data_IF_970953018117
#
_entry.id   IF_970953018117
#
_cell.length_a   1.000
_cell.length_b   1.000
_cell.length_c   1.000
_cell.angle_alpha   90.00
_cell.angle_beta   90.00
_cell.angle_gamma   90.00
#
_symmetry.space_group_name_H-M   'P 1'
#
loop_
_entity.id
_entity.type
_entity.pdbx_description
1 polymer ?
#
# COMPACT_ATOMS: atom_id res chain seq x y z
N UNK A 1 15.09 -15.28 18.98
CA UNK A 1 15.88 -14.49 18.27
C UNK A 1 14.93 -14.41 16.82
N UNK A 2 15.14 -12.97 16.20
CA UNK A 2 15.08 -12.97 14.88
C UNK A 2 16.44 -13.20 13.83
N UNK A 3 16.11 -13.41 12.56
CA UNK A 3 17.65 -14.02 12.01
C UNK A 3 18.18 -13.07 11.48
N UNK A 4 19.25 -12.52 11.18
CA UNK A 4 19.98 -11.45 10.89
C UNK A 4 20.08 -10.64 9.65
N UNK A 5 19.99 -11.73 9.09
CA UNK A 5 18.92 -11.61 7.47
C UNK A 5 17.75 -10.42 7.39
N UNK A 6 16.67 -10.87 8.66
CA UNK A 6 15.51 -10.01 8.78
C UNK A 6 15.66 -8.68 9.55
N UNK A 7 16.66 -8.97 10.17
CA UNK A 7 17.09 -7.30 10.74
C UNK A 7 17.33 -6.43 10.17
N UNK A 8 18.20 -6.90 9.07
CA UNK A 8 18.92 -5.87 7.89
C UNK A 8 17.97 -5.66 6.67
N UNK A 9 16.98 -6.46 6.57
CA UNK A 9 15.52 -6.11 5.70
C UNK A 9 14.80 -5.12 6.39
N UNK A 10 14.44 -5.13 7.96
CA UNK A 10 14.17 -4.24 8.97
C UNK A 10 14.73 -3.13 8.99
N UNK A 11 16.16 -3.19 8.75
CA UNK A 11 17.05 -1.97 8.58
C UNK A 11 16.72 -0.94 7.72
N UNK A 12 16.80 -1.46 6.08
CA UNK A 12 16.47 -0.82 5.09
C UNK A 12 15.41 -0.79 4.80
N UNK A 13 14.19 -1.32 5.42
CA UNK A 13 13.29 -0.80 5.41
C UNK A 13 13.07 0.51 6.07
N UNK A 14 13.10 0.67 7.39
CA UNK A 14 13.00 1.66 8.27
C UNK A 14 14.02 3.00 8.06
N UNK A 15 15.73 2.67 6.95
CA UNK A 15 16.19 4.13 6.69
C UNK A 15 15.52 4.24 5.37
N UNK A 16 14.71 3.81 4.48
CA UNK A 16 13.69 4.32 3.44
C UNK A 16 12.92 4.97 3.44
N UNK A 17 12.23 4.84 4.73
CA UNK A 17 11.05 5.80 5.45
C UNK A 17 11.94 6.77 6.35
N UNK A 18 13.19 6.30 6.72
CA UNK A 18 13.65 7.64 7.71
C UNK A 18 15.38 7.73 6.97
N UNK A 19 15.59 8.49 6.22
CA UNK A 19 16.93 8.77 5.73
C UNK A 19 17.96 9.13 6.86
N UNK A 20 17.39 9.21 7.96
CA UNK A 20 18.60 9.51 8.70
C UNK A 20 18.92 8.33 9.47
N UNK A 21 20.23 7.73 9.59
CA UNK A 21 20.45 6.30 9.90
C UNK A 21 20.66 6.01 11.27
N UNK A 22 20.25 6.94 12.19
CA UNK A 22 20.16 6.94 13.78
C UNK A 22 18.86 6.64 14.22
N UNK A 23 17.63 7.25 13.47
CA UNK A 23 16.51 7.15 13.38
C UNK A 23 15.80 5.87 12.83
N UNK A 24 16.49 5.33 11.53
CA UNK A 24 16.22 4.39 10.79
C UNK A 24 16.85 2.77 11.82
N UNK A 25 17.98 2.96 12.93
CA UNK A 25 18.00 2.07 13.78
C UNK A 25 17.72 1.74 14.95
N UNK A 26 17.30 2.98 15.37
CA UNK A 26 15.81 3.21 16.40
C UNK A 26 14.65 2.76 16.21
N UNK A 27 14.48 3.11 15.53
CA UNK A 27 13.30 2.26 14.55
C UNK A 27 13.17 0.80 14.37
N UNK A 28 14.45 0.25 13.82
CA UNK A 28 14.76 -1.10 13.65
C UNK A 28 14.60 -1.96 14.81
N UNK A 29 14.99 -1.54 16.19
CA UNK A 29 15.20 -2.07 17.65
C UNK A 29 14.13 -2.04 18.12
N UNK A 30 13.01 -0.81 17.95
CA UNK A 30 11.74 -0.37 18.63
C UNK A 30 11.23 -1.89 18.03
N UNK A 31 11.33 -1.90 16.83
CA UNK A 31 10.13 -3.06 15.66
C UNK A 31 10.67 -4.63 16.43
N UNK A 32 11.95 -4.77 16.90
CA UNK A 32 11.96 -5.97 17.39
C UNK A 32 11.62 -6.64 18.57
N UNK A 33 11.38 -5.72 19.82
CA UNK A 33 10.68 -5.00 20.42
C UNK A 33 9.16 -5.57 20.24
N UNK A 34 8.96 -4.87 19.62
CA UNK A 34 7.19 -4.71 19.19
C UNK A 34 6.64 -6.01 18.87
N UNK A 35 7.45 -6.80 17.79
CA UNK A 35 7.57 -7.84 17.52
C UNK A 35 7.30 -8.83 18.49
N UNK A 36 8.12 -9.15 19.78
CA UNK A 36 7.38 -10.02 20.80
C UNK A 36 6.00 -9.63 21.48
N UNK A 37 5.86 -8.64 21.67
CA UNK A 37 4.71 -7.84 22.03
C UNK A 37 3.65 -8.35 21.37
N UNK A 38 3.87 -8.41 19.56
CA UNK A 38 2.57 -8.40 18.60
C UNK A 38 2.48 -10.06 18.47
N UNK A 39 3.14 -11.05 18.46
CA UNK A 39 3.32 -12.00 19.26
C UNK A 39 2.06 -12.75 20.04
N UNK A 40 2.47 -12.54 21.50
CA UNK A 40 1.56 -12.59 22.42
C UNK A 40 -0.16 -12.29 21.85
N UNK A 41 -0.22 -11.08 21.38
CA UNK A 41 -1.65 -10.34 21.23
C UNK A 41 -1.95 -11.08 19.90
N UNK A 42 -1.31 -11.62 19.04
CA UNK A 42 -2.13 -12.23 18.22
C UNK A 42 -2.68 -13.54 18.47
N UNK A 43 -1.65 -14.44 19.42
CA UNK A 43 -1.92 -15.52 19.50
C UNK A 43 -2.92 -15.49 20.68
N UNK A 44 -3.63 -14.49 20.96
CA UNK A 44 -4.92 -14.32 22.22
C UNK A 44 -6.04 -13.46 20.91
N UNK A 45 -6.18 -13.71 20.23
CA UNK A 45 -6.88 -12.48 19.26
C UNK A 45 -7.59 -13.78 18.17
N UNK A 46 -8.76 -14.31 18.45
CA UNK A 46 -9.98 -15.02 17.90
C UNK A 46 -11.10 -14.09 16.72
N UNK A 47 -10.82 -13.32 16.82
CA UNK A 47 -11.76 -11.71 16.05
C UNK A 47 -11.87 -12.08 14.57
N UNK A 48 -13.71 -12.17 14.12
CA UNK A 48 -13.56 -12.34 12.74
C UNK A 48 -12.87 -11.00 11.71
N UNK A 49 -12.68 -10.38 12.01
CA UNK A 49 -12.57 -8.28 11.34
C UNK A 49 -11.13 -8.82 10.34
N UNK A 50 -10.03 -9.26 11.29
CA UNK A 50 -8.62 -8.53 10.29
C UNK A 50 -8.64 -10.31 10.03
N UNK A 51 -7.87 -10.23 9.16
CA UNK A 51 -7.26 -11.31 8.35
C UNK A 51 -6.18 -11.75 9.54
N UNK A 52 -5.44 -12.88 9.56
CA UNK A 52 -4.03 -13.18 10.53
C UNK A 52 -3.32 -12.90 9.43
N UNK A 53 -2.62 -11.51 9.75
CA UNK A 53 -0.91 -11.29 9.39
C UNK A 53 -0.36 -12.52 9.52
N UNK A 54 0.31 -13.10 8.14
CA UNK A 54 1.47 -14.15 8.55
C UNK A 54 2.67 -13.65 9.44
N UNK A 55 3.10 -14.69 10.19
CA UNK A 55 4.15 -14.40 11.08
C UNK A 55 5.38 -13.74 9.98
N UNK A 56 5.93 -14.06 8.55
CA UNK A 56 6.72 -13.72 8.30
C UNK A 56 6.43 -12.21 7.73
N UNK A 57 5.18 -11.22 7.93
CA UNK A 57 4.92 -10.37 7.97
C UNK A 57 5.06 -9.72 8.66
N UNK A 58 5.40 -10.25 10.03
CA UNK A 58 5.45 -9.33 11.36
C UNK A 58 6.39 -8.57 11.32
N UNK A 59 7.33 -8.63 11.26
CA UNK A 59 8.68 -7.71 11.41
C UNK A 59 7.99 -6.31 10.62
N UNK A 60 8.23 -6.71 9.17
CA UNK A 60 7.58 -5.13 8.05
C UNK A 60 6.42 -4.70 8.64
N UNK A 61 5.41 -5.06 9.58
CA UNK A 61 4.18 -4.38 10.34
C UNK A 61 4.75 -3.61 11.54
N UNK A 62 5.68 -4.53 12.13
CA UNK A 62 5.82 -3.57 13.48
C UNK A 62 6.95 -2.76 12.84
N UNK A 63 7.81 -2.36 11.55
CA UNK A 63 8.60 -1.17 11.63
C UNK A 63 7.52 -0.12 11.18
N UNK A 64 6.34 -0.59 10.20
CA UNK A 64 5.24 0.77 10.11
C UNK A 64 4.81 0.97 10.99
N UNK A 65 4.48 0.26 12.20
CA UNK A 65 3.85 0.68 13.53
C UNK A 65 4.80 2.00 14.02
N UNK A 66 5.63 1.43 14.22
CA UNK A 66 6.90 2.22 15.14
C UNK A 66 7.57 3.45 13.92
N UNK A 67 7.23 3.39 12.42
CA UNK A 67 7.45 4.34 11.93
C UNK A 67 6.38 5.44 11.64
N UNK A 68 5.14 4.63 12.18
CA UNK A 68 4.25 6.07 11.76
C UNK A 68 4.38 7.21 13.05
N UNK A 69 4.59 6.56 14.25
CA UNK A 69 4.68 7.16 15.36
C UNK A 69 5.53 8.05 15.46
N UNK A 70 6.59 7.62 15.16
CA UNK A 70 7.67 8.81 14.36
C UNK A 70 7.48 9.73 13.46
N UNK A 71 7.16 9.35 12.69
CA UNK A 71 6.82 10.55 11.67
C UNK A 71 5.45 11.58 11.84
N UNK A 72 4.37 11.16 12.19
CA UNK A 72 4.06 12.20 13.22
C UNK A 72 4.20 12.82 13.81
N UNK A 73 5.15 12.65 15.36
CA UNK A 73 6.00 13.36 15.74
C UNK A 73 7.21 14.47 14.88
N UNK A 74 7.82 13.98 14.15
CA UNK A 74 8.52 14.52 12.72
C UNK A 74 7.70 15.60 12.06
N UNK A 75 6.47 15.49 11.70
CA UNK A 75 5.61 16.13 11.42
C UNK A 75 4.91 16.86 12.02
N UNK A 76 4.52 16.93 13.25
CA UNK A 76 3.83 17.33 14.27
C UNK A 76 4.69 17.67 15.71
N UNK A 77 6.17 18.43 15.34
CA UNK A 77 7.11 18.45 17.15
C UNK A 77 6.12 19.32 17.52
N UNK A 78 6.08 18.87 19.15
CA UNK A 78 5.81 19.54 20.32
C UNK A 78 6.52 20.92 20.14
N UNK A 79 5.94 21.97 20.63
CA UNK A 79 6.71 23.36 20.84
C UNK A 79 8.01 23.11 21.47
N UNK A 80 9.35 24.00 21.11
CA UNK A 80 10.24 23.93 21.68
C UNK A 80 11.38 22.77 21.22
N UNK A 81 10.60 21.28 20.47
CA UNK A 81 11.28 20.30 19.70
C UNK A 81 11.33 20.50 18.27
N UNK A 82 12.73 20.65 17.65
CA UNK A 82 12.83 20.56 16.61
C UNK A 82 12.91 19.00 16.28
N UNK A 83 12.70 18.37 15.02
CA UNK A 83 12.87 17.11 14.17
C UNK A 83 14.03 16.96 13.83
N UNK A 84 15.08 16.49 13.88
CA UNK A 84 16.34 16.08 13.59
C UNK A 84 16.52 16.22 12.12
N UNK A 85 14.83 15.77 10.92
CA UNK A 85 15.46 16.53 9.69
C UNK A 85 13.64 16.68 9.53
N UNK A 86 13.49 17.56 8.59
CA UNK A 86 12.45 18.31 7.94
C UNK A 86 11.93 16.61 7.03
N UNK A 87 11.10 16.33 6.69
CA UNK A 87 10.13 15.44 5.62
C UNK A 87 10.27 16.50 4.35
N UNK A 88 10.75 15.80 3.72
CA UNK A 88 10.64 16.36 1.72
C UNK A 88 9.14 15.96 1.39
N UNK A 89 8.63 16.32 0.39
CA UNK A 89 7.69 15.89 -0.88
C UNK A 89 8.29 14.33 -0.97
N UNK A 90 9.25 13.81 -0.99
CA UNK A 90 9.23 12.53 -1.21
C UNK A 90 9.21 11.48 -0.09
N UNK A 91 9.35 12.02 1.16
CA UNK A 91 9.26 11.38 2.11
C UNK A 91 8.03 11.46 1.95
N UNK A 92 7.36 12.09 2.35
CA UNK A 92 5.76 12.42 2.01
C UNK A 92 5.14 11.13 1.20
N UNK A 93 5.41 11.27 0.43
CA UNK A 93 4.77 10.50 -1.29
C UNK A 93 4.94 9.28 -0.52
N UNK A 94 6.56 8.54 0.20
CA UNK A 94 6.53 7.22 0.45
C UNK A 94 5.83 6.45 1.44
N UNK A 95 5.46 8.04 2.54
CA UNK A 95 4.91 7.80 3.84
C UNK A 95 3.17 7.40 3.22
N UNK A 96 2.65 8.15 2.14
CA UNK A 96 1.63 8.24 1.91
C UNK A 96 1.23 6.67 1.34
N UNK A 97 2.03 6.33 0.08
CA UNK A 97 1.88 4.77 -0.21
C UNK A 97 2.30 3.83 1.22
N UNK A 98 2.64 4.07 1.81
CA UNK A 98 2.92 3.43 3.04
C UNK A 98 1.54 3.04 3.77
N UNK A 99 1.47 3.65 4.08
CA UNK A 99 -0.14 4.20 4.94
C UNK A 99 -1.47 3.21 3.85
N UNK A 100 -1.25 3.63 2.51
CA UNK A 100 -2.08 2.64 1.90
C UNK A 100 -2.29 1.45 1.89
N UNK A 101 -0.70 0.98 1.80
CA UNK A 101 -0.15 -0.63 1.45
C UNK A 101 -0.51 -1.22 3.19
N UNK A 102 0.27 -0.29 4.43
CA UNK A 102 -0.15 -0.67 5.32
C UNK A 102 -1.41 -1.40 6.33
N UNK A 103 -2.60 -0.12 5.83
CA UNK A 103 -3.95 -0.35 6.21
C UNK A 103 -4.29 -1.26 5.82
N UNK A 104 -4.07 -1.56 4.15
CA UNK A 104 -4.74 -2.66 3.54
C UNK A 104 -4.45 -4.56 3.77
N UNK A 105 -2.94 -4.57 4.01
CA UNK A 105 -2.17 -5.64 3.85
C UNK A 105 -2.67 -6.69 4.99
N UNK A 106 -3.61 -6.58 5.92
CA UNK A 106 -4.10 -7.53 7.09
C UNK A 106 -5.61 -7.89 6.73
N UNK A 107 -6.04 -7.29 5.57
CA UNK A 107 -7.42 -7.41 4.88
C UNK A 107 -7.75 -8.08 3.36
N UNK A 108 -7.99 -7.89 2.82
CA UNK A 108 -8.30 -8.53 1.48
C UNK A 108 -7.17 -8.27 0.04
N UNK A 109 -7.57 -8.47 -0.89
CA UNK A 109 -7.25 -8.36 -1.95
C UNK A 109 -7.80 -6.79 -2.56
N UNK A 110 -9.40 -7.47 -2.28
CA UNK A 110 -10.25 -5.83 -2.42
C UNK A 110 -9.89 -4.93 -1.96
N UNK A 111 -9.08 -4.76 -0.68
CA UNK A 111 -8.98 -3.69 -0.28
C UNK A 111 -7.99 -2.86 -0.57
N UNK A 112 -6.74 -3.77 -0.79
CA UNK A 112 -5.22 -2.98 -1.44
C UNK A 112 -5.90 -2.75 -2.77
N UNK A 113 -6.32 -3.34 -3.62
CA UNK A 113 -7.37 -3.28 -5.08
C UNK A 113 -7.89 -1.61 -4.79
N UNK A 114 -8.97 -1.28 -3.86
CA UNK A 114 -9.01 0.46 -3.73
C UNK A 114 -8.27 1.07 -3.56
N UNK A 115 -7.26 0.65 -2.40
CA UNK A 115 -6.18 1.64 -1.77
C UNK A 115 -5.33 2.00 -3.10
N UNK A 116 -4.56 1.25 -3.77
CA UNK A 116 -4.05 1.18 -4.50
C UNK A 116 -4.62 1.67 -5.91
N UNK A 117 -5.95 1.43 -6.57
CA UNK A 117 -6.73 1.74 -7.73
C UNK A 117 -7.26 3.02 -7.50
N UNK A 118 -7.80 3.25 -6.70
CA UNK A 118 -8.81 4.68 -6.24
C UNK A 118 -8.25 5.52 -5.86
N UNK A 119 -6.83 5.31 -4.87
CA UNK A 119 -6.16 6.34 -4.22
C UNK A 119 -4.78 6.87 -4.99
N UNK A 120 -3.91 5.88 -5.37
CA UNK A 120 -3.11 6.08 -6.17
C UNK A 120 -3.27 6.24 -8.04
N UNK A 121 -3.94 5.00 -8.10
CA UNK A 121 -4.45 5.31 -9.64
C UNK A 121 -5.43 6.03 -10.00
N UNK A 122 -5.96 6.64 -9.24
CA UNK A 122 -7.49 7.44 -9.33
C UNK A 122 -8.35 7.37 -10.09
N UNK A 123 -8.77 5.61 -10.14
CA UNK A 123 -9.76 4.81 -10.85
C UNK A 123 -11.21 4.86 -10.20
N UNK A 124 -12.19 5.08 -10.50
CA UNK A 124 -13.63 4.84 -9.81
C UNK A 124 -14.04 3.78 -8.97
N UNK A 125 -14.57 3.53 -8.31
CA UNK A 125 -14.96 1.91 -7.54
C UNK A 125 -15.52 1.46 -8.48
N UNK A 126 -16.34 1.59 -9.53
CA UNK A 126 -16.96 0.36 -10.28
C UNK A 126 -16.19 0.28 -11.38
N UNK A 127 -14.55 0.97 -11.69
CA UNK A 127 -13.75 0.15 -12.98
C UNK A 127 -12.79 -0.52 -11.59
N UNK A 128 -12.81 -0.45 -10.51
CA UNK A 128 -11.78 -1.41 -9.91
C UNK A 128 -12.67 -2.77 -9.62
N UNK A 129 -14.23 -2.87 -9.60
CA UNK A 129 -14.81 -3.69 -9.70
C UNK A 129 -15.04 -4.42 -10.39
N UNK A 130 -15.11 -4.09 -11.99
CA UNK A 130 -15.23 -4.64 -13.30
C UNK A 130 -13.70 -5.64 -13.38
N UNK A 131 -12.73 -5.02 -12.75
CA UNK A 131 -11.55 -6.31 -12.89
C UNK A 131 -11.39 -7.45 -12.87
N UNK A 132 -12.46 -7.93 -11.26
CA UNK A 132 -12.47 -9.13 -11.24
C UNK A 132 -14.15 -9.60 -9.92
N UNK A 133 -15.12 -9.18 -10.63
CA UNK A 133 -16.25 -9.14 -10.59
C UNK A 133 -16.85 -10.23 -8.79
N UNK A 134 -16.00 -11.53 -9.69
CA UNK A 134 -16.19 -12.33 -8.41
C UNK A 134 -15.44 -12.46 -7.09
N UNK A 135 -14.07 -11.24 -6.76
CA UNK A 135 -13.73 -11.29 -6.02
C UNK A 135 -13.39 -9.57 -4.84
N UNK A 136 -13.89 -8.91 -6.11
CA UNK A 136 -14.07 -7.68 -5.60
C UNK A 136 -15.69 -7.13 -5.82
N UNK A 137 -16.52 -7.26 -4.80
CA UNK A 137 -17.75 -7.13 -4.43
C UNK A 137 -17.78 -5.39 -4.52
N UNK A 138 -18.60 -4.48 -5.62
CA UNK A 138 -18.59 -3.18 -5.42
C UNK A 138 -19.39 -2.73 -4.33
N UNK A 139 -20.32 -3.22 -3.65
CA UNK A 139 -20.93 -2.71 -2.47
C UNK A 139 -19.52 -2.19 -1.44
N UNK A 140 -19.10 -3.90 -1.07
CA UNK A 140 -17.87 -3.94 -0.33
C UNK A 140 -16.83 -2.21 -0.84
N UNK A 141 -16.48 -2.01 -2.45
CA UNK A 141 -15.43 -1.46 -2.80
C UNK A 141 -15.93 0.18 -2.85
N UNK A 142 -17.50 0.44 -2.53
CA UNK A 142 -17.81 1.83 -2.12
C UNK A 142 -17.18 1.90 -0.30
N UNK A 143 -17.83 1.19 0.36
CA UNK A 143 -17.30 0.98 1.71
C UNK A 143 -16.01 1.14 2.38
N UNK A 144 -15.35 0.40 1.22
CA UNK A 144 -13.73 0.42 1.83
C UNK A 144 -12.89 1.94 1.53
N UNK A 145 -13.85 2.54 0.36
CA UNK A 145 -13.32 3.78 -0.24
C UNK A 145 -13.83 4.70 1.15
N UNK A 146 -14.89 5.20 1.10
CA UNK A 146 -15.12 6.30 2.18
C UNK A 146 -14.09 5.23 3.77
N UNK A 147 -14.47 4.65 3.84
CA UNK A 147 -13.06 4.34 5.01
C UNK A 147 -11.64 4.65 5.05
N UNK A 148 -10.81 4.23 3.67
CA UNK A 148 -9.98 4.64 3.90
C UNK A 148 -9.62 6.06 3.78
N UNK A 149 -10.55 7.08 2.91
CA UNK A 149 -10.71 8.32 2.80
C UNK A 149 -10.83 9.08 4.06
N UNK A 150 -11.48 8.65 5.07
CA UNK A 150 -10.96 9.16 6.20
C UNK A 150 -10.00 9.23 7.22
N UNK A 151 -9.52 7.64 7.13
CA UNK A 151 -8.31 7.32 7.23
C UNK A 151 -7.56 8.60 7.07
N UNK A 152 -6.97 8.29 5.67
CA UNK A 152 -6.10 9.27 5.18
C UNK A 152 -5.98 10.29 5.70
N UNK A 153 -7.41 11.14 5.57
CA UNK A 153 -7.72 12.73 6.05
C UNK A 153 -7.09 12.31 7.76
N UNK A 154 -7.26 12.07 8.73
CA UNK A 154 -7.10 11.67 9.77
C UNK A 154 -5.15 11.48 9.80
N UNK A 155 -4.65 10.98 9.05
CA UNK A 155 -3.33 10.62 8.78
C UNK A 155 -2.46 11.49 8.52
N UNK A 156 -3.21 12.48 7.49
CA UNK A 156 -2.62 13.53 6.25
C UNK A 156 -3.49 14.81 6.83
N UNK A 157 -4.07 15.24 8.06
CA UNK A 157 -4.84 16.20 7.78
C UNK A 157 -3.64 17.96 8.05
N UNK A 158 -2.51 17.36 7.84
CA UNK A 158 -1.78 18.48 8.09
C UNK A 158 -1.17 18.93 6.86
N UNK A 159 -1.48 18.12 5.40
CA UNK A 159 -1.01 18.47 4.78
C UNK A 159 -1.81 19.11 3.45
N UNK A 160 -2.94 19.38 3.73
CA UNK A 160 -4.03 19.60 2.76
C UNK A 160 -4.40 18.70 1.72
N UNK A 161 -3.58 17.53 1.66
CA UNK A 161 -4.35 16.93 0.78
C UNK A 161 -5.88 16.44 0.16
N UNK A 162 -6.56 17.14 1.23
CA UNK A 162 -7.93 17.17 0.85
C UNK A 162 -8.84 18.82 0.28
N UNK A 163 -9.69 18.07 0.12
CA UNK A 163 -10.45 19.46 -0.39
C UNK A 163 -11.92 19.92 0.19
N UNK A 164 -11.82 20.66 1.17
CA UNK A 164 -12.88 21.01 1.57
C UNK A 164 -13.69 20.09 2.77
N UNK A 165 -14.75 20.11 2.42
CA UNK A 165 -16.02 18.95 3.44
C UNK A 165 -16.30 17.94 2.52
N UNK A 166 -16.09 17.69 1.35
CA UNK A 166 -16.48 16.55 0.58
C UNK A 166 -15.13 15.41 0.56
N UNK A 167 -14.34 15.53 0.88
CA UNK A 167 -12.97 14.36 1.35
C UNK A 167 -13.00 14.61 -0.01
N UNK A 168 -12.52 15.22 -1.31
CA UNK A 168 -11.73 14.92 -3.04
C UNK A 168 -10.24 15.26 -2.33
N UNK A 169 -9.93 13.85 -2.93
CA UNK A 169 -8.37 14.01 -2.55
C UNK A 169 -7.62 15.15 -3.97
N UNK A 170 -7.46 16.37 -3.29
CA UNK A 170 -6.07 17.06 -4.33
C UNK A 170 -5.15 16.13 -4.59
N UNK A 171 -4.87 15.62 -6.02
CA UNK A 171 -4.25 15.29 -6.86
C UNK A 171 -3.52 15.87 -7.98
N UNK A 172 -1.95 15.47 -8.56
CA UNK A 172 -1.81 15.91 -9.88
C UNK A 172 -1.19 14.70 -10.81
N UNK A 173 -1.05 14.96 -12.54
CA UNK A 173 0.07 14.02 -12.68
C UNK A 173 1.22 13.86 -12.42
N UNK A 174 1.64 12.99 -12.09
CA UNK A 174 3.32 12.05 -11.58
C UNK A 174 4.21 13.46 -12.34
N UNK A 175 5.25 13.27 -12.14
CA UNK A 175 6.53 13.91 -12.90
C UNK A 175 7.42 12.21 -12.89
N UNK A 176 8.27 11.98 -14.22
CA UNK A 176 9.30 10.65 -14.55
C UNK A 176 9.69 10.96 -12.76
N UNK A 177 10.36 11.65 -12.24
CA UNK A 177 11.18 11.26 -10.65
C UNK A 177 9.78 10.48 -10.02
N UNK A 178 8.89 10.71 -9.58
CA UNK A 178 7.65 10.22 -9.17
C UNK A 178 7.06 9.23 -9.40
N UNK A 179 6.99 9.10 -10.73
CA UNK A 179 6.86 7.76 -10.89
C UNK A 179 7.76 6.39 -10.79
N UNK A 180 8.94 6.56 -10.69
CA UNK A 180 10.19 5.92 -9.79
C UNK A 180 9.61 5.46 -9.10
N UNK A 181 9.73 6.85 -8.26
CA UNK A 181 9.10 6.42 -6.52
C UNK A 181 8.30 5.82 -5.77
N UNK A 182 7.21 5.78 -7.09
CA UNK A 182 5.96 5.13 -6.57
C UNK A 182 6.61 3.90 -7.02
N UNK A 183 7.13 3.27 -7.99
CA UNK A 183 7.54 1.80 -8.31
C UNK A 183 8.40 1.41 -7.29
N UNK A 184 9.17 2.14 -6.70
CA UNK A 184 9.68 1.88 -6.12
C UNK A 184 9.31 1.53 -4.72
N UNK A 185 8.71 2.34 -3.90
CA UNK A 185 7.89 2.30 -2.99
C UNK A 185 6.76 1.37 -3.06
N UNK A 186 6.27 1.09 -3.91
CA UNK A 186 5.60 -0.37 -4.09
C UNK A 186 6.30 -1.37 -4.09
N UNK A 187 6.89 -1.71 -4.74
CA UNK A 187 8.26 -3.08 -4.23
C UNK A 187 8.50 -3.31 -3.49
N UNK A 188 9.43 -2.01 -2.50
CA UNK A 188 9.37 -2.11 -1.31
C UNK A 188 8.54 -2.25 -0.19
N UNK A 189 7.11 -1.91 -0.77
CA UNK A 189 5.99 -1.97 0.46
C UNK A 189 5.30 -3.89 0.34
N UNK A 190 6.27 -4.48 -0.79
CA UNK A 190 5.07 -5.94 -1.20
C UNK A 190 5.57 -6.35 0.02
N UNK A 191 4.45 -6.68 0.50
CA UNK A 191 4.32 -7.86 1.86
C UNK A 191 5.41 -9.29 1.49
N UNK A 192 6.38 -9.02 3.09
CA UNK A 192 7.66 -10.37 3.17
C UNK A 192 6.97 -11.31 2.88
N UNK A 193 7.71 -12.56 2.33
CA UNK A 193 7.13 -13.87 2.26
C UNK A 193 5.91 -14.35 1.80
N UNK A 194 5.29 -13.69 0.71
CA UNK A 194 4.52 -13.37 -0.42
C UNK A 194 5.27 -14.40 -0.98
N UNK A 195 5.29 -15.36 -2.29
CA UNK A 195 5.55 -15.82 -2.77
C UNK A 195 5.63 -15.33 -3.98
N UNK A 196 6.51 -15.19 -4.47
CA UNK A 196 6.57 -13.97 -6.19
C UNK A 196 5.64 -15.09 -7.12
N UNK A 197 4.99 -14.57 -7.88
CA UNK A 197 3.91 -14.64 -8.99
C UNK A 197 5.20 -15.12 -10.24
N UNK A 198 6.02 -16.00 -9.97
CA UNK A 198 7.01 -16.48 -10.75
C UNK A 198 6.48 -16.44 -12.21
N UNK A 199 7.17 -15.92 -13.10
CA UNK A 199 6.57 -15.62 -14.27
C UNK A 199 5.21 -16.28 -15.16
N UNK A 200 4.41 -16.42 -15.01
CA UNK A 200 3.27 -17.25 -14.86
C UNK A 200 3.78 -18.45 -16.41
N UNK A 201 4.41 -19.76 -15.96
CA UNK A 201 5.09 -20.57 -16.37
C UNK A 201 4.04 -21.51 -17.56
N UNK A 202 3.30 -20.69 -18.17
CA UNK A 202 1.93 -21.47 -19.29
C UNK A 202 0.85 -20.55 -20.17
N UNK A 203 1.59 -19.49 -19.53
CA UNK A 203 0.93 -18.69 -21.33
C UNK A 203 -0.37 -17.71 -20.61
N UNK A 204 -1.25 -17.94 -19.12
CA UNK A 204 -2.27 -17.49 -18.76
C UNK A 204 -1.97 -16.56 -18.62
N UNK A 205 -2.58 -15.56 -18.36
CA UNK A 205 -3.02 -13.56 -17.48
C UNK A 205 -3.13 -13.86 -15.71
N UNK A 206 -2.62 -12.77 -15.72
CA UNK A 206 -2.96 -12.25 -14.32
C UNK A 206 -4.19 -12.97 -13.81
N UNK A 207 -5.18 -12.14 -14.50
CA UNK A 207 -6.71 -12.45 -14.32
C UNK A 207 -7.13 -13.27 -14.56
N UNK A 208 -6.66 -14.04 -15.41
CA UNK A 208 -7.33 -15.53 -14.94
C UNK A 208 -6.53 -16.46 -14.06
N UNK A 209 -5.32 -16.30 -13.59
CA UNK A 209 -4.75 -16.93 -12.89
C UNK A 209 -5.07 -17.14 -11.26
N UNK A 210 -4.94 -15.43 -11.18
CA UNK A 210 -5.42 -14.83 -9.19
C UNK A 210 -6.45 -14.55 -9.00
N UNK A 211 -7.43 -14.11 -10.52
CA UNK A 211 -8.46 -13.29 -10.37
C UNK A 211 -9.50 -13.59 -10.55
N UNK A 212 -9.59 -15.02 -11.47
CA UNK A 212 -11.08 -15.38 -12.14
C UNK A 212 -11.75 -16.34 -11.33
N UNK A 213 -12.52 -16.38 -11.31
CA UNK A 213 -14.07 -16.78 -10.21
C UNK A 213 -13.66 -18.27 -10.21
N UNK A 214 -12.88 -19.02 -10.74
CA UNK A 214 -12.19 -20.78 -10.24
C UNK A 214 -11.25 -20.58 -9.61
N UNK A 215 -10.44 -19.55 -9.43
CA UNK A 215 -9.10 -19.20 -8.86
C UNK A 215 -9.03 -19.88 -7.50
N UNK A 216 -8.16 -20.89 -6.64
CA UNK A 216 -8.49 -21.78 -5.31
C UNK A 216 -7.13 -20.65 -5.28
N UNK A 217 -6.15 -19.90 -5.65
CA UNK A 217 -5.42 -18.64 -4.89
C UNK A 217 -5.69 -18.15 -4.09
N UNK A 218 -4.80 -18.09 -2.78
CA UNK A 218 -5.24 -16.95 -1.71
C UNK A 218 -5.14 -15.73 -1.74
N UNK A 219 -5.49 -14.63 -1.03
CA UNK A 219 -5.90 -13.61 -1.29
C UNK A 219 -3.97 -13.03 -0.53
N UNK A 220 -3.52 -13.61 -0.27
CA UNK A 220 -2.10 -13.20 -0.07
C UNK A 220 -1.07 -13.22 -1.51
N UNK A 221 -1.38 -14.24 -2.09
CA UNK A 221 -0.84 -13.73 -4.03
C UNK A 221 -1.62 -12.37 -4.42
N UNK A 222 -2.82 -12.24 -4.61
CA UNK A 222 -3.64 -11.32 -4.84
C UNK A 222 -3.27 -10.42 -4.33
N UNK A 223 -3.18 -10.18 -3.02
CA UNK A 223 -2.67 -8.97 -2.61
C UNK A 223 -0.97 -8.51 -2.81
N UNK A 224 -0.20 -9.70 -3.20
CA UNK A 224 1.42 -9.07 -3.69
C UNK A 224 1.12 -8.75 -4.79
N UNK A 225 0.13 -9.52 -5.75
CA UNK A 225 0.27 -9.10 -7.44
C UNK A 225 -0.21 -7.69 -7.57
N UNK A 226 -1.45 -7.35 -6.66
CA UNK A 226 -1.53 -6.06 -6.79
C UNK A 226 -0.55 -4.84 -6.71
N UNK A 227 0.34 -5.41 -5.72
CA UNK A 227 1.06 -3.95 -5.27
C UNK A 227 2.84 -4.65 -5.60
N UNK A 228 2.82 -5.38 -5.67
CA UNK A 228 4.62 -5.79 -6.27
C UNK A 228 4.75 -5.58 -8.16
N UNK A 229 5.02 -4.31 -8.89
CA UNK A 229 4.87 -4.07 -9.68
C UNK A 229 5.94 -4.83 -10.83
N UNK A 230 6.61 -6.00 -9.88
CA UNK A 230 7.77 -6.72 -10.60
C UNK A 230 6.78 -8.28 -10.85
N UNK A 231 6.08 -8.55 -9.88
CA UNK A 231 5.24 -9.99 -9.98
C UNK A 231 3.81 -9.41 -10.88
N UNK A 232 3.63 -8.27 -11.04
CA UNK A 232 2.44 -7.77 -11.79
C UNK A 232 2.24 -6.55 -10.95
N UNK A 233 1.62 -5.70 -10.11
CA UNK A 233 0.72 -4.71 -9.99
C UNK A 233 -0.22 -4.59 -10.69
N UNK A 234 -1.24 -3.25 -9.92
CA UNK A 234 -2.27 -2.98 -10.54
C UNK A 234 -2.72 -2.87 -11.89
N UNK A 235 -1.17 -2.19 -12.84
CA UNK A 235 -1.11 -1.72 -13.81
C UNK A 235 -0.67 -2.65 -14.87
N UNK A 236 -0.49 -3.43 -14.54
CA UNK A 236 -0.29 -4.82 -15.55
C UNK A 236 -1.54 -4.94 -15.60
N UNK A 237 -2.38 -5.81 -14.41
CA UNK A 237 -3.79 -6.36 -14.60
C UNK A 237 -4.83 -5.47 -15.07
N UNK A 238 -5.02 -4.48 -15.33
CA UNK A 238 -6.05 -3.57 -16.21
C UNK A 238 -4.90 -3.77 -17.30
N UNK A 239 -3.69 -3.62 -17.71
CA UNK A 239 -3.23 -3.83 -19.02
C UNK A 239 -3.92 -5.38 -19.51
N UNK A 240 -3.52 -6.02 -18.72
CA UNK A 240 -4.17 -7.77 -19.32
C UNK A 240 -5.96 -7.58 -19.21
N UNK A 241 -6.35 -6.73 -18.31
CA UNK A 241 -8.14 -6.26 -18.48
C UNK A 241 -8.73 -6.05 -20.03
N UNK A 242 -8.09 -4.61 -20.31
CA UNK A 242 -8.15 -4.21 -21.64
C UNK A 242 -7.66 -5.04 -22.52
N UNK A 243 -6.62 -5.84 -22.86
CA UNK A 243 -6.61 -6.81 -24.05
C UNK A 243 -7.38 -7.90 -23.74
N UNK A 244 -8.59 -8.13 -22.92
CA UNK A 244 -9.94 -8.50 -23.39
C UNK A 244 -10.79 -8.20 -24.65
N UNK A 245 -10.56 -6.71 -24.66
CA UNK A 245 -11.64 -6.10 -25.03
C UNK A 245 -11.03 -5.70 -26.71
N UNK A 246 -11.70 -5.66 -27.63
CA UNK A 246 -11.13 -4.23 -28.81
C UNK A 246 -11.12 -3.55 -28.71
N UNK A 247 -9.88 -2.42 -29.34
CA UNK A 247 -9.57 -1.55 -29.53
C UNK A 247 -10.28 -0.40 -29.76
N UNK A 248 -10.84 0.87 -28.91
CA UNK A 248 -11.59 1.82 -28.98
C UNK A 248 -13.05 0.87 -28.11
N UNK A 249 -13.19 0.03 -27.30
CA UNK A 249 -14.05 -0.26 -26.73
C UNK A 249 -14.16 0.90 -25.63
N UNK A 250 -16.20 0.57 -25.33
CA UNK A 250 -16.24 1.38 -23.87
C UNK A 250 -15.87 0.72 -22.56
N UNK A 251 -16.11 -0.63 -22.53
CA UNK A 251 -15.69 -1.55 -21.57
C UNK A 251 -13.92 -1.57 -21.18
N UNK A 252 -13.18 -1.19 -21.81
CA UNK A 252 -11.77 -0.80 -21.28
C UNK A 252 -11.59 0.27 -20.52
N UNK A 253 -10.36 0.66 -19.02
CA UNK A 253 -10.12 0.86 -18.72
C UNK A 253 -9.10 1.80 -19.26
N UNK A 254 -9.09 3.23 -18.42
CA UNK A 254 -7.92 4.26 -19.10
C UNK A 254 -6.37 3.57 -19.08
N UNK A 255 -5.74 4.25 -19.77
CA UNK A 255 -4.24 3.41 -19.32
C UNK A 255 -3.64 4.20 -18.02
N UNK A 256 -3.08 2.78 -17.64
CA UNK A 256 -2.67 2.82 -16.29
C UNK A 256 -1.47 4.10 -15.67
N UNK A 257 -0.96 4.72 -16.85
CA UNK A 257 -0.02 5.57 -16.87
C UNK A 257 -0.51 6.64 -16.42
N UNK A 258 -1.62 6.81 -17.74
CA UNK A 258 -2.13 8.58 -17.37
C UNK A 258 -3.13 8.22 -16.31
N UNK A 259 -3.36 7.35 -15.64
CA UNK A 259 -4.36 7.52 -14.32
C UNK A 259 -3.36 7.49 -12.88
N UNK A 260 -2.18 7.45 -13.18
CA UNK A 260 -1.59 7.11 -11.98
C UNK A 260 -1.66 8.72 -11.43
N UNK A 261 -1.59 9.04 -9.96
CA UNK A 261 -1.78 10.54 -9.52
C UNK A 261 -1.06 10.67 -8.11
N UNK A 262 -0.57 11.75 -7.95
CA UNK A 262 0.29 12.64 -6.41
C UNK A 262 -0.67 13.03 -5.94
N UNK A 263 -0.70 13.12 -4.33
CA UNK A 263 -1.55 13.92 -3.56
C UNK A 263 -0.60 15.20 -3.71
N UNK A 264 -1.31 16.96 -3.76
CA UNK A 264 -0.75 17.58 -3.68
C UNK A 264 0.04 18.03 -2.42
N UNK A 265 1.05 17.83 -1.52
CA UNK A 265 1.13 17.79 -0.30
C UNK A 265 1.68 19.38 0.25
N UNK A 266 0.74 20.04 1.00
CA UNK A 266 1.28 21.49 1.27
C UNK A 266 1.11 21.55 2.17
N UNK A 267 2.46 21.80 3.30
CA UNK A 267 2.47 21.72 4.74
C UNK A 267 1.27 23.13 5.30
N UNK A 268 0.92 22.94 6.55
CA UNK A 268 -0.07 23.84 7.02
C UNK A 268 1.28 25.11 7.93
#
# INVERSE_FOLDING_TARGET
MLADDTVEKMYALAHRLHPDGGIAVAVTLEACERIVQMRRLLSRRTGRYRRRLPAVCLPQYCVYLVSDARERAQERPAPGQEPRYRPTFDDYLVRYIKFLIWQTMDRSACHVAVAVGCFLYGYRPHDIASLAPEIFDPHNIRRVKRRLTHQLQARFRHTKIFAGEHLVLHTRAPTAHERQLVHQSLALFTPWGSTHVSALVSGRSLLETLFGGTSTQDDWARIHALIDPTCGGLARLIGEYNETFPAGSCARLADPDDMLTIPCFVPL
#
